data_IF_451322078050
#
_entry.id   IF_451322078050
#
_cell.length_a   1.000
_cell.length_b   1.000
_cell.length_c   1.000
_cell.angle_alpha   90.00
_cell.angle_beta   90.00
_cell.angle_gamma   90.00
#
_symmetry.space_group_name_H-M   'P 1'
#
loop_
_entity.id
_entity.type
_entity.pdbx_description
1 polymer ?
#
# COMPACT_ATOMS: atom_id res chain seq x y z
N UNK A 1 20.11 -63.56 61.43
CA UNK A 1 18.67 -63.37 61.02
C UNK A 1 18.97 -61.39 60.47
N UNK A 2 19.89 -60.43 60.87
CA UNK A 2 20.26 -59.55 60.36
C UNK A 2 20.93 -59.10 58.96
N UNK A 3 21.92 -60.42 58.76
CA UNK A 3 22.08 -60.75 57.45
C UNK A 3 21.60 -60.71 56.06
N UNK A 4 20.62 -61.54 56.32
CA UNK A 4 19.24 -61.75 55.26
C UNK A 4 18.47 -60.36 55.35
N UNK A 5 18.19 -59.82 56.01
CA UNK A 5 17.37 -58.61 56.06
C UNK A 5 18.02 -57.35 55.24
N UNK A 6 19.60 -57.14 54.99
CA UNK A 6 20.50 -56.46 54.85
C UNK A 6 20.05 -56.72 52.98
N UNK A 7 20.38 -57.99 52.98
CA UNK A 7 20.23 -58.40 51.41
C UNK A 7 18.95 -58.08 50.38
N UNK A 8 18.00 -58.49 51.60
CA UNK A 8 16.90 -58.24 50.28
C UNK A 8 16.24 -56.39 50.60
N UNK A 9 16.81 -55.96 51.25
CA UNK A 9 16.96 -54.12 51.04
C UNK A 9 17.83 -53.86 50.32
N UNK A 10 18.74 -54.18 50.25
CA UNK A 10 20.03 -53.14 49.03
C UNK A 10 19.33 -54.08 47.54
N UNK A 11 18.54 -55.58 46.96
CA UNK A 11 17.73 -55.64 45.83
C UNK A 11 16.37 -55.30 45.66
N UNK A 12 16.16 -54.45 47.04
CA UNK A 12 14.80 -53.71 46.68
C UNK A 12 14.86 -51.90 46.32
N UNK A 13 16.36 -51.50 47.21
CA UNK A 13 17.07 -50.00 46.62
C UNK A 13 17.39 -50.57 44.99
N UNK A 14 18.09 -51.54 44.84
CA UNK A 14 18.77 -51.26 43.63
C UNK A 14 17.61 -51.50 42.10
N UNK A 15 16.27 -52.13 42.62
CA UNK A 15 15.12 -52.00 41.73
C UNK A 15 14.69 -50.92 41.61
N UNK A 16 14.66 -50.34 42.74
CA UNK A 16 13.85 -48.93 42.97
C UNK A 16 14.94 -47.54 42.19
N UNK A 17 16.20 -48.01 42.86
CA UNK A 17 16.89 -46.74 42.06
C UNK A 17 17.34 -47.21 40.08
N UNK A 18 17.10 -48.15 39.48
CA UNK A 18 17.18 -48.97 38.59
C UNK A 18 15.28 -47.96 37.60
N UNK A 19 14.22 -48.61 37.95
CA UNK A 19 13.02 -47.97 37.98
C UNK A 19 13.84 -46.68 38.06
N UNK A 20 13.69 -45.76 38.90
CA UNK A 20 13.93 -44.26 39.22
C UNK A 20 14.85 -43.50 37.61
N UNK A 21 15.77 -44.49 37.56
CA UNK A 21 16.99 -43.85 36.32
C UNK A 21 16.28 -44.18 34.73
N UNK A 22 14.99 -45.28 35.11
CA UNK A 22 14.65 -45.33 33.78
C UNK A 22 13.27 -44.53 33.60
N UNK A 23 12.54 -44.15 34.40
CA UNK A 23 11.79 -43.05 34.80
C UNK A 23 12.24 -41.75 34.23
N UNK A 24 13.30 -41.30 34.55
CA UNK A 24 14.05 -39.72 34.33
C UNK A 24 14.33 -40.27 33.43
N UNK A 25 14.87 -41.35 32.63
CA UNK A 25 15.64 -41.19 30.96
C UNK A 25 14.04 -41.21 30.21
N UNK A 26 13.15 -41.41 30.30
CA UNK A 26 11.84 -41.74 29.42
C UNK A 26 11.24 -40.51 29.54
N UNK A 27 11.08 -39.44 30.43
CA UNK A 27 10.47 -38.43 30.99
C UNK A 27 11.69 -37.23 29.82
N UNK A 28 12.56 -37.26 30.51
CA UNK A 28 14.04 -36.02 29.60
C UNK A 28 13.70 -36.74 28.30
N UNK A 29 13.36 -37.82 27.55
CA UNK A 29 13.34 -38.04 26.44
C UNK A 29 11.97 -38.11 25.63
N UNK A 30 10.84 -37.57 26.51
CA UNK A 30 10.07 -37.33 26.39
C UNK A 30 9.73 -35.40 26.38
N UNK A 31 10.19 -35.27 27.09
CA UNK A 31 10.50 -33.68 26.86
C UNK A 31 10.93 -33.19 25.78
N UNK A 32 12.45 -33.83 25.63
CA UNK A 32 13.34 -33.58 24.24
C UNK A 32 12.21 -33.42 22.90
N UNK A 33 11.68 -34.48 22.93
CA UNK A 33 10.76 -34.72 21.81
C UNK A 33 9.64 -33.83 21.53
N UNK A 34 9.04 -32.97 22.61
CA UNK A 34 7.91 -32.14 22.89
C UNK A 34 8.78 -30.58 22.62
N UNK A 35 10.07 -30.12 22.83
CA UNK A 35 10.64 -29.28 22.67
C UNK A 35 11.07 -29.43 21.06
N UNK A 36 11.21 -30.34 20.47
CA UNK A 36 11.69 -30.29 19.37
C UNK A 36 10.28 -29.91 18.04
N UNK A 37 9.26 -30.38 18.54
CA UNK A 37 8.24 -30.43 17.83
C UNK A 37 7.63 -28.79 18.20
N UNK A 38 7.83 -28.43 19.41
CA UNK A 38 7.68 -26.67 19.62
C UNK A 38 8.18 -25.81 18.75
N UNK A 39 9.75 -26.26 18.86
CA UNK A 39 10.95 -25.69 17.83
C UNK A 39 10.63 -25.79 16.44
N UNK A 40 10.07 -26.94 16.08
CA UNK A 40 9.60 -27.05 14.63
C UNK A 40 8.47 -26.03 14.15
N UNK A 41 7.59 -26.38 15.08
CA UNK A 41 6.21 -25.50 14.49
C UNK A 41 6.29 -24.01 14.46
N UNK A 42 6.73 -23.41 15.56
CA UNK A 42 7.59 -22.13 16.09
C UNK A 42 8.30 -21.97 14.38
N UNK A 43 9.28 -22.69 14.05
CA UNK A 43 9.92 -22.31 12.55
C UNK A 43 9.30 -22.05 11.46
N UNK A 44 8.24 -23.61 12.04
CA UNK A 44 7.13 -23.51 10.45
C UNK A 44 6.70 -22.29 10.55
N UNK A 45 5.66 -21.98 11.67
CA UNK A 45 4.43 -20.34 11.67
C UNK A 45 5.64 -19.15 10.83
N UNK A 46 7.14 -19.17 11.52
CA UNK A 46 7.85 -18.27 11.33
C UNK A 46 8.02 -17.85 9.28
N UNK A 47 8.33 -19.21 8.98
CA UNK A 47 8.19 -19.39 7.45
C UNK A 47 7.30 -18.98 6.91
N UNK A 48 5.90 -19.74 7.50
CA UNK A 48 4.52 -18.84 7.07
C UNK A 48 4.35 -17.25 6.92
N UNK A 49 4.50 -16.46 7.93
CA UNK A 49 4.83 -15.12 8.45
C UNK A 49 5.87 -14.97 6.93
N UNK A 50 6.68 -15.29 6.94
CA UNK A 50 7.65 -14.48 5.61
C UNK A 50 6.91 -14.53 4.74
N UNK A 51 6.37 -15.88 4.11
CA UNK A 51 5.63 -15.79 3.18
C UNK A 51 4.72 -15.11 2.83
N UNK A 52 3.84 -14.59 3.93
CA UNK A 52 2.48 -14.16 3.87
C UNK A 52 2.98 -12.46 3.79
N UNK A 53 4.23 -12.09 3.96
CA UNK A 53 4.77 -10.93 4.02
C UNK A 53 4.95 -10.68 3.12
N UNK A 54 6.07 -11.59 2.35
CA UNK A 54 6.68 -11.44 0.95
C UNK A 54 5.20 -11.31 -0.40
N UNK A 55 4.54 -12.14 -0.27
CA UNK A 55 3.12 -12.10 -0.88
C UNK A 55 2.49 -10.48 -0.60
N UNK A 56 2.20 -10.55 0.24
CA UNK A 56 1.50 -8.54 0.79
C UNK A 56 2.43 -7.94 0.29
N UNK A 57 3.68 -7.88 0.20
CA UNK A 57 4.88 -6.74 -0.26
C UNK A 57 4.89 -7.06 -1.66
N UNK A 58 4.35 -8.25 -2.79
CA UNK A 58 4.55 -8.57 -3.65
C UNK A 58 3.16 -7.77 -4.27
N UNK A 59 2.04 -7.72 -3.74
CA UNK A 59 0.85 -7.64 -4.05
C UNK A 59 0.87 -5.99 -3.96
N UNK A 60 1.57 -5.62 -3.24
CA UNK A 60 2.04 -4.15 -2.24
C UNK A 60 2.51 -3.52 -3.72
N UNK A 61 3.83 -4.42 -4.49
CA UNK A 61 4.45 -3.75 -5.64
C UNK A 61 3.33 -3.76 -6.83
N UNK A 62 3.14 -4.38 -6.94
CA UNK A 62 2.04 -4.83 -8.00
C UNK A 62 0.98 -3.55 -7.93
N UNK A 63 0.10 -3.43 -7.46
CA UNK A 63 -0.93 -2.61 -6.87
C UNK A 63 0.17 -1.04 -6.64
N UNK A 64 1.07 -0.91 -6.90
CA UNK A 64 2.00 0.25 -7.26
C UNK A 64 2.12 0.42 -8.32
N UNK A 65 2.85 -0.31 -9.06
CA UNK A 65 3.70 -0.58 -10.17
C UNK A 65 1.79 -0.45 -11.19
N UNK A 66 0.95 -1.13 -10.50
CA UNK A 66 -0.45 -0.51 -11.53
C UNK A 66 -1.02 0.83 -11.25
N UNK A 67 -0.89 1.75 -9.97
CA UNK A 67 -1.00 2.66 -10.12
C UNK A 67 -0.20 3.80 -10.47
N UNK A 68 1.47 3.65 -10.89
CA UNK A 68 2.05 4.22 -11.46
C UNK A 68 2.10 4.21 -13.06
N UNK A 69 1.76 2.95 -13.47
CA UNK A 69 1.69 2.20 -15.00
C UNK A 69 0.45 1.85 -15.36
N UNK A 70 -1.12 3.25 -14.93
CA UNK A 70 -2.11 2.16 -15.26
C UNK A 70 -2.29 1.86 -16.75
N UNK A 71 -2.85 0.49 -16.80
CA UNK A 71 -2.90 -0.11 -18.35
C UNK A 71 -4.08 0.91 -18.83
N UNK A 72 -3.22 1.16 -20.27
CA UNK A 72 -4.30 2.31 -21.37
C UNK A 72 -5.19 1.64 -21.69
N UNK A 73 -6.20 3.00 -21.15
CA UNK A 73 -7.69 2.81 -21.17
C UNK A 73 -7.62 2.74 -22.94
N UNK A 74 -8.31 1.73 -23.16
CA UNK A 74 -8.91 1.03 -24.49
C UNK A 74 -10.19 1.67 -25.04
N UNK A 75 -10.25 3.09 -25.21
CA UNK A 75 -11.06 3.59 -25.34
C UNK A 75 -11.58 3.05 -26.45
N UNK A 76 -13.40 3.09 -26.36
CA UNK A 76 -14.02 2.70 -27.21
C UNK A 76 -14.19 3.38 -28.72
N UNK A 77 -14.62 2.89 -29.73
CA UNK A 77 -14.60 4.18 -30.75
C UNK A 77 -15.75 5.32 -30.71
N UNK A 78 -17.09 4.85 -29.70
CA UNK A 78 -17.89 6.03 -29.56
C UNK A 78 -16.90 7.19 -28.40
N UNK A 79 -16.37 6.64 -27.66
CA UNK A 79 -15.67 7.20 -26.33
C UNK A 79 -14.58 8.42 -26.93
N UNK A 80 -13.75 7.93 -28.29
CA UNK A 80 -12.96 8.52 -28.99
C UNK A 80 -13.63 9.53 -29.53
N UNK A 81 -14.55 9.63 -29.85
CA UNK A 81 -15.65 10.13 -31.07
C UNK A 81 -15.74 10.99 -30.34
N UNK A 82 -16.65 11.13 -29.25
CA UNK A 82 -17.08 12.30 -27.96
C UNK A 82 -15.81 12.78 -27.38
N UNK A 83 -14.83 12.31 -26.94
CA UNK A 83 -13.70 13.05 -26.55
C UNK A 83 -13.40 13.72 -27.69
N UNK A 84 -13.16 13.86 -28.76
CA UNK A 84 -12.85 14.95 -29.61
C UNK A 84 -14.17 16.06 -29.93
N UNK A 85 -15.36 15.41 -29.99
CA UNK A 85 -16.12 16.78 -30.19
C UNK A 85 -16.47 17.34 -29.05
N UNK A 86 -16.42 16.95 -27.99
CA UNK A 86 -16.17 17.47 -26.89
C UNK A 86 -14.87 18.46 -26.71
N UNK A 87 -13.91 18.13 -27.37
CA UNK A 87 -12.44 19.28 -27.30
C UNK A 87 -12.40 20.20 -28.15
N UNK A 88 -13.30 19.78 -29.70
CA UNK A 88 -13.49 20.87 -30.41
C UNK A 88 -14.26 22.21 -30.32
N UNK A 89 -15.69 21.34 -29.88
CA UNK A 89 -16.94 22.49 -29.46
C UNK A 89 -16.54 23.08 -28.29
N UNK A 90 -15.47 23.00 -27.14
CA UNK A 90 -15.24 23.85 -26.52
C UNK A 90 -13.80 24.65 -26.54
N UNK A 91 -13.49 24.36 -27.86
CA UNK A 91 -12.75 25.37 -28.39
C UNK A 91 -12.85 27.45 -28.50
N UNK A 92 -12.33 27.70 -28.36
CA UNK A 92 -12.08 29.11 -28.40
C UNK A 92 -12.08 29.79 -29.85
N UNK A 93 -11.28 28.92 -31.02
CA UNK A 93 -11.45 29.17 -32.34
C UNK A 93 -12.80 28.37 -33.12
N UNK A 94 -13.52 27.40 -32.41
CA UNK A 94 -14.32 26.87 -32.58
C UNK A 94 -15.69 27.90 -32.75
N UNK A 95 -15.75 28.44 -31.45
CA UNK A 95 -16.74 29.22 -31.10
C UNK A 95 -16.79 30.95 -32.05
N UNK A 96 -15.45 30.86 -32.30
CA UNK A 96 -15.24 32.47 -33.08
C UNK A 96 -15.81 32.11 -34.52
N UNK A 97 -15.32 31.13 -35.24
CA UNK A 97 -15.24 30.09 -36.16
C UNK A 97 -16.97 30.42 -36.65
N UNK A 98 -17.74 29.84 -35.87
CA UNK A 98 -18.94 29.51 -36.06
C UNK A 98 -19.87 30.49 -35.75
N UNK A 99 -19.23 31.50 -35.11
CA UNK A 99 -20.33 33.07 -35.04
C UNK A 99 -19.97 33.49 -36.55
N UNK A 100 -18.70 33.87 -36.70
CA UNK A 100 -18.89 34.05 -38.60
C UNK A 100 -19.54 33.72 -39.52
N UNK A 101 -19.78 32.38 -39.42
CA UNK A 101 -20.04 31.27 -40.09
C UNK A 101 -22.03 31.91 -39.97
N UNK A 102 -22.51 31.95 -38.98
CA UNK A 102 -23.93 32.62 -38.70
C UNK A 102 -24.23 33.69 -38.87
N UNK A 103 -23.06 34.91 -38.75
CA UNK A 103 -22.92 36.00 -39.44
C UNK A 103 -23.27 36.59 -40.52
N UNK A 104 -22.27 35.42 -41.88
CA UNK A 104 -22.09 35.24 -42.85
C UNK A 104 -23.37 34.68 -43.64
N UNK A 105 -24.08 33.90 -43.05
CA UNK A 105 -25.49 32.92 -43.02
C UNK A 105 -26.43 34.19 -43.09
N UNK A 106 -26.58 35.12 -42.31
CA UNK A 106 -27.51 36.47 -41.98
C UNK A 106 -27.39 37.19 -43.14
N UNK A 107 -26.02 37.77 -43.64
CA UNK A 107 -25.81 39.00 -44.42
C UNK A 107 -26.49 38.13 -45.66
N UNK A 108 -26.18 37.11 -46.16
CA UNK A 108 -26.55 36.06 -47.15
C UNK A 108 -27.95 36.32 -47.43
N UNK A 109 -28.37 35.70 -46.66
CA UNK A 109 -30.43 35.29 -46.92
C UNK A 109 -31.01 37.02 -46.61
N UNK A 110 -30.31 37.70 -46.29
CA UNK A 110 -30.67 39.50 -46.09
C UNK A 110 -30.74 40.01 -46.99
N UNK A 111 -29.12 40.15 -47.70
CA UNK A 111 -29.00 40.89 -48.67
C UNK A 111 -29.46 40.26 -50.12
N UNK A 112 -29.75 38.82 -50.30
CA UNK A 112 -30.35 37.87 -51.30
C UNK A 112 -31.56 38.62 -52.16
N UNK A 113 -31.36 39.16 -53.15
CA UNK A 113 -32.82 39.17 -53.88
C UNK A 113 -33.90 38.79 -53.91
N UNK A 114 -35.16 38.92 -54.49
CA UNK A 114 -36.31 38.59 -53.46
C UNK A 114 -36.63 36.71 -53.95
N UNK A 115 -35.66 36.64 -55.16
CA UNK A 115 -36.49 35.22 -55.81
C UNK A 115 -35.50 34.20 -55.36
N UNK A 116 -33.96 34.41 -54.37
CA UNK A 116 -33.10 33.52 -54.07
C UNK A 116 -32.96 33.24 -52.63
N UNK A 117 -33.89 33.89 -52.00
CA UNK A 117 -34.05 33.79 -50.15
C UNK A 117 -34.16 32.95 -49.89
N UNK A 118 -33.08 31.67 -49.73
CA UNK A 118 -33.18 30.54 -48.94
C UNK A 118 -33.86 30.20 -47.66
N UNK A 119 -33.43 31.37 -46.31
CA UNK A 119 -34.10 31.89 -45.65
C UNK A 119 -34.64 32.90 -45.05
N UNK A 120 -35.79 33.32 -45.43
CA UNK A 120 -36.27 34.49 -44.97
C UNK A 120 -36.16 34.76 -43.41
N UNK A 121 -36.20 36.18 -43.41
CA UNK A 121 -36.50 36.19 -41.82
C UNK A 121 -37.66 36.13 -41.40
N UNK A 122 -38.21 34.97 -40.65
CA UNK A 122 -37.46 35.14 -38.49
C UNK A 122 -36.28 33.35 -38.92
N UNK A 123 -35.71 33.29 -40.31
CA UNK A 123 -35.39 32.48 -40.38
C UNK A 123 -35.42 30.67 -39.32
N UNK A 124 -36.20 30.21 -39.99
CA UNK A 124 -36.75 29.14 -39.80
C UNK A 124 -35.64 27.79 -39.68
N UNK A 125 -34.69 27.52 -40.62
CA UNK A 125 -34.11 26.65 -40.76
C UNK A 125 -32.57 27.06 -40.19
N UNK A 126 -32.11 27.94 -39.94
CA UNK A 126 -31.08 28.17 -39.09
C UNK A 126 -31.48 28.08 -37.94
N UNK A 127 -32.80 28.29 -36.90
CA UNK A 127 -32.95 27.89 -35.90
C UNK A 127 -33.40 26.86 -35.50
N UNK A 128 -34.19 25.64 -36.42
CA UNK A 128 -33.70 24.48 -36.39
C UNK A 128 -32.67 23.64 -36.38
N UNK A 129 -31.64 24.03 -36.89
CA UNK A 129 -30.20 23.89 -37.21
C UNK A 129 -29.56 23.63 -35.90
N UNK A 130 -29.76 25.20 -35.35
CA UNK A 130 -29.30 25.79 -34.05
C UNK A 130 -30.05 25.29 -32.87
N UNK A 131 -31.32 24.83 -33.24
CA UNK A 131 -31.83 24.00 -31.92
C UNK A 131 -31.19 21.91 -31.48
N UNK A 132 -31.21 21.43 -32.82
CA UNK A 132 -30.55 20.73 -32.67
C UNK A 132 -29.54 20.38 -32.39
N UNK A 133 -28.66 21.06 -32.91
CA UNK A 133 -26.98 20.92 -31.90
C UNK A 133 -26.80 21.25 -30.66
N UNK A 134 -27.83 22.24 -30.10
CA UNK A 134 -27.62 22.18 -28.73
C UNK A 134 -28.08 21.34 -27.91
N UNK A 135 -29.26 20.75 -28.64
CA UNK A 135 -29.99 19.61 -28.24
C UNK A 135 -28.86 18.37 -27.97
N UNK A 136 -28.31 18.15 -28.98
CA UNK A 136 -27.28 17.03 -29.01
C UNK A 136 -26.03 17.63 -28.32
N UNK A 137 -25.49 18.55 -27.98
CA UNK A 137 -24.36 19.16 -27.19
C UNK A 137 -24.39 18.79 -26.01
N UNK A 138 -25.33 18.68 -25.17
CA UNK A 138 -25.66 19.08 -23.49
C UNK A 138 -25.56 17.00 -22.74
N UNK A 139 -26.08 16.10 -23.69
CA UNK A 139 -25.67 14.65 -23.21
C UNK A 139 -23.81 14.68 -23.53
N UNK A 140 -23.87 14.91 -24.90
CA UNK A 140 -22.13 15.11 -25.47
C UNK A 140 -20.99 15.15 -23.97
N UNK A 141 -21.68 16.59 -23.87
CA UNK A 141 -20.85 17.84 -22.98
C UNK A 141 -20.60 15.93 -21.40
N UNK A 142 -22.16 16.15 -21.07
CA UNK A 142 -22.38 15.46 -19.46
C UNK A 142 -21.33 14.52 -19.57
N UNK A 143 -21.52 13.57 -21.01
CA UNK A 143 -20.57 11.85 -21.27
C UNK A 143 -19.31 12.26 -21.48
N UNK A 144 -18.95 13.51 -21.49
CA UNK A 144 -17.09 13.68 -21.44
C UNK A 144 -17.43 14.11 -20.26
N UNK A 145 -18.18 14.66 -19.32
CA UNK A 145 -17.61 15.12 -18.14
C UNK A 145 -17.70 13.77 -16.89
N UNK A 146 -18.96 13.15 -17.03
CA UNK A 146 -18.71 11.64 -16.38
C UNK A 146 -17.44 11.20 -16.39
N UNK A 147 -17.23 10.89 -17.84
CA UNK A 147 -15.75 9.99 -17.60
C UNK A 147 -14.75 11.17 -17.22
N UNK A 148 -13.96 12.52 -17.21
CA UNK A 148 -13.13 12.66 -16.59
C UNK A 148 -13.13 12.86 -15.09
N UNK A 149 -14.74 13.16 -14.54
CA UNK A 149 -14.77 13.22 -13.14
C UNK A 149 -14.50 11.31 -12.88
N UNK A 150 -14.06 10.25 -13.41
CA UNK A 150 -14.28 8.88 -13.23
C UNK A 150 -12.68 8.75 -13.20
N UNK A 151 -12.02 9.78 -14.09
CA UNK A 151 -10.35 9.75 -13.88
C UNK A 151 -9.83 10.08 -12.91
N UNK A 152 -10.48 11.45 -12.70
CA UNK A 152 -9.78 12.67 -11.75
C UNK A 152 -10.13 11.91 -10.22
N UNK A 153 -11.47 11.04 -10.78
CA UNK A 153 -11.44 10.19 -9.00
C UNK A 153 -10.92 8.90 -8.47
N UNK A 154 -10.08 8.19 -9.67
CA UNK A 154 -9.38 7.19 -9.76
C UNK A 154 -8.09 7.93 -9.50
N UNK A 155 -7.57 8.92 -10.15
CA UNK A 155 -5.99 9.95 -9.30
C UNK A 155 -6.47 9.93 -8.12
N UNK A 156 -7.51 10.62 -7.81
CA UNK A 156 -7.50 11.18 -6.03
C UNK A 156 -7.34 9.91 -5.37
N UNK A 157 -8.21 8.77 -5.43
CA UNK A 157 -7.58 7.27 -4.75
C UNK A 157 -6.56 7.10 -4.59
N UNK A 158 -5.78 6.97 -5.98
CA UNK A 158 -3.93 6.97 -6.37
C UNK A 158 -3.23 7.45 -5.01
N UNK A 159 -3.90 8.79 -5.55
CA UNK A 159 -3.07 9.74 -4.86
C UNK A 159 -2.83 9.27 -3.09
N UNK A 160 -4.15 9.26 -2.63
CA UNK A 160 -4.27 9.20 -1.06
C UNK A 160 -3.69 7.51 -0.84
N UNK A 161 -3.71 6.64 -1.62
CA UNK A 161 -2.84 5.42 -1.03
C UNK A 161 -1.38 5.61 -0.83
N UNK A 162 -0.71 6.37 -1.75
CA UNK A 162 0.82 6.69 -2.35
C UNK A 162 1.10 7.74 -0.65
N UNK A 163 0.03 8.48 -0.37
CA UNK A 163 -0.15 9.03 0.89
C UNK A 163 0.40 8.75 1.70
N UNK A 164 -0.80 7.43 1.90
CA UNK A 164 -0.94 6.63 2.96
C UNK A 164 0.54 5.83 3.01
N UNK A 165 0.73 5.29 2.46
CA UNK A 165 1.98 4.51 1.99
C UNK A 165 2.72 5.06 2.75
N UNK A 166 3.15 6.22 2.44
CA UNK A 166 4.43 7.56 2.54
C UNK A 166 4.25 7.29 4.00
N UNK A 167 3.50 7.48 4.90
CA UNK A 167 3.04 7.94 6.71
C UNK A 167 3.51 6.56 6.87
N UNK A 168 3.17 5.37 6.57
CA UNK A 168 3.55 4.50 7.02
C UNK A 168 4.84 3.99 6.84
N UNK A 169 5.28 4.42 5.81
CA UNK A 169 6.99 4.46 5.68
C UNK A 169 7.78 5.39 6.73
N UNK A 170 7.41 6.49 6.99
CA UNK A 170 7.77 7.37 8.01
C UNK A 170 7.63 6.59 9.37
N UNK A 171 6.35 6.39 9.97
CA UNK A 171 6.67 5.64 10.82
C UNK A 171 7.04 4.37 11.23
N UNK A 172 7.39 3.65 10.40
CA UNK A 172 8.17 2.72 10.26
C UNK A 172 9.35 2.95 10.43
N UNK A 173 10.19 4.12 10.07
CA UNK A 173 11.34 4.69 10.12
C UNK A 173 11.44 5.37 11.29
N UNK A 174 10.47 6.26 11.81
CA UNK A 174 10.36 6.05 13.49
C UNK A 174 10.95 5.25 14.42
N UNK A 175 9.89 4.17 14.30
CA UNK A 175 10.31 2.97 15.17
C UNK A 175 11.41 2.46 14.98
N UNK A 176 12.00 2.29 13.96
CA UNK A 176 13.65 1.79 13.79
C UNK A 176 14.49 2.99 14.45
N UNK A 177 14.43 4.26 14.74
CA UNK A 177 15.08 5.44 15.20
C UNK A 177 14.86 5.02 16.58
N UNK A 178 13.76 4.64 17.40
CA UNK A 178 13.49 5.11 18.75
C UNK A 178 14.11 3.24 18.85
N UNK A 179 14.30 2.54 18.90
CA UNK A 179 15.02 1.26 18.67
C UNK A 179 16.51 0.97 18.98
N UNK A 180 16.80 2.03 17.81
CA UNK A 180 18.52 2.36 17.85
C UNK A 180 18.91 3.07 18.94
N UNK A 181 17.74 4.00 19.28
CA UNK A 181 18.42 5.02 20.45
C UNK A 181 18.42 4.35 21.60
N UNK A 182 17.57 3.67 21.71
CA UNK A 182 17.23 2.48 22.96
C UNK A 182 18.53 1.86 23.06
N UNK A 183 19.22 1.11 22.10
CA UNK A 183 20.37 0.48 21.92
C UNK A 183 21.35 1.35 22.47
N UNK A 184 21.81 2.27 21.84
CA UNK A 184 22.93 3.32 22.15
C UNK A 184 22.46 3.68 23.66
N UNK A 185 21.34 3.74 24.03
CA UNK A 185 21.69 4.70 25.43
C UNK A 185 21.74 3.59 26.65
N UNK A 186 21.64 2.08 25.94
CA UNK A 186 22.08 1.02 26.81
C UNK A 186 23.54 1.31 26.81
N UNK A 187 24.05 1.27 25.78
CA UNK A 187 25.64 0.88 25.02
C UNK A 187 26.43 2.25 25.69
N UNK A 188 25.67 3.71 26.07
CA UNK A 188 26.41 4.57 26.69
C UNK A 188 26.48 3.89 28.50
N UNK A 189 25.24 3.09 29.20
CA UNK A 189 25.21 3.18 30.48
C UNK A 189 26.33 1.78 30.60
N UNK A 190 26.50 0.99 30.18
CA UNK A 190 27.70 0.10 29.83
C UNK A 190 28.99 0.15 29.88
N UNK A 191 29.45 1.24 29.26
CA UNK A 191 30.66 2.13 28.80
C UNK A 191 31.00 3.10 30.37
N UNK A 192 29.76 3.87 30.95
CA UNK A 192 29.89 4.86 32.25
C UNK A 192 29.97 3.52 32.97
N UNK A 193 29.52 2.42 33.10
CA UNK A 193 29.71 1.47 34.63
C UNK A 193 31.34 0.84 34.32
N UNK A 194 31.27 0.63 33.19
CA UNK A 194 32.96 0.49 32.97
C UNK A 194 34.13 1.55 33.43
N UNK A 195 33.64 2.66 33.15
CA UNK A 195 34.22 3.75 33.68
C UNK A 195 34.56 3.78 35.26
N UNK A 196 33.36 3.55 35.42
CA UNK A 196 33.39 4.07 37.05
C UNK A 196 33.92 2.61 37.64
N UNK A 197 34.20 1.26 37.65
CA UNK A 197 34.85 0.40 37.51
C UNK A 197 36.53 0.28 37.41
N UNK A 198 36.72 0.87 36.15
CA UNK A 198 38.36 1.16 36.47
C UNK A 198 38.88 2.30 37.10
N UNK A 199 37.86 3.41 37.26
CA UNK A 199 38.22 4.13 38.36
C UNK A 199 38.18 3.72 39.79
N UNK A 200 37.05 2.77 40.40
CA UNK A 200 37.65 2.01 41.63
C UNK A 200 38.79 1.27 41.71
N UNK A 201 38.79 0.31 40.80
CA UNK A 201 39.96 -0.62 40.22
C UNK A 201 41.74 0.62 40.30
N UNK A 202 41.87 1.95 40.34
CA UNK A 202 43.05 2.54 40.46
C UNK A 202 42.77 3.13 41.81
N UNK A 203 41.83 3.26 42.38
CA UNK A 203 41.43 4.06 43.96
C UNK A 203 41.72 2.85 44.76
N UNK A 204 41.72 1.41 44.09
CA UNK A 204 42.21 0.32 45.09
C UNK A 204 43.76 0.48 45.19
N UNK A 205 43.93 0.48 43.87
CA UNK A 205 45.81 0.02 43.78
C UNK A 205 45.87 1.69 44.10
N UNK A 206 46.14 2.63 44.27
CA UNK A 206 46.65 3.88 45.21
C UNK A 206 46.35 3.41 46.64
N UNK A 207 45.13 3.31 47.02
CA UNK A 207 45.20 2.83 48.52
C UNK A 207 46.49 1.58 49.01
N UNK A 208 46.57 0.48 48.02
CA UNK A 208 46.86 -0.68 48.24
C UNK A 208 49.04 0.18 48.35
N UNK A 209 49.37 0.81 47.81
CA UNK A 209 50.63 1.82 47.66
C UNK A 209 50.99 2.50 49.01
N UNK A 210 50.13 2.82 49.82
CA UNK A 210 50.10 3.53 51.13
C UNK A 210 50.83 2.72 52.15
#
# INVERSE_FOLDING_TARGET
>A
MVLLVNLELGWVWGIILGANNEYLNNTYKFMDKDIKKLLQSEAEQVNKLQEIVKQTMTDEKLIVDNLLNPPKDLLTRGQKISDKVAQFGGSWAFIITFFIILLIWIVFNTTAVLGYRFDPYPFILMNLILSCVAALQAPIIMMSQNRQEEKDRQRSENDYLINLKAELEVRSLHQKVDLLLEEQIKTLFESQAKQLEILKSIEAKLNSLK
#
